data_IF_495522737287
#
_entry.id   IF_495522737287
#
_cell.length_a   1.000
_cell.length_b   1.000
_cell.length_c   1.000
_cell.angle_alpha   90.00
_cell.angle_beta   90.00
_cell.angle_gamma   90.00
#
_symmetry.space_group_name_H-M   'P 1'
#
loop_
_entity.id
_entity.type
_entity.pdbx_description
1 polymer ?
#
# COMPACT_ATOMS: atom_id res chain seq x y z
N UNK A 1 19.93 13.42 25.91
CA UNK A 1 21.05 13.13 24.23
C UNK A 1 19.24 12.90 23.72
N UNK A 2 18.59 11.67 24.10
CA UNK A 2 17.40 11.08 23.02
C UNK A 2 16.31 12.50 22.99
N UNK A 3 16.14 13.09 23.83
CA UNK A 3 15.36 14.28 24.07
C UNK A 3 15.48 15.47 23.07
N UNK A 4 16.83 15.86 22.73
CA UNK A 4 17.49 16.59 22.56
C UNK A 4 17.25 16.21 20.90
N UNK A 5 17.79 15.47 20.57
CA UNK A 5 17.19 14.60 18.92
C UNK A 5 15.92 14.97 18.88
N UNK A 6 14.75 14.55 19.39
CA UNK A 6 13.09 14.67 18.93
C UNK A 6 13.01 16.39 19.26
N UNK A 7 13.68 16.77 20.00
CA UNK A 7 13.63 18.64 20.13
C UNK A 7 14.17 19.12 18.62
N UNK A 8 15.14 18.36 18.46
CA UNK A 8 15.95 19.06 17.24
C UNK A 8 15.04 18.22 15.91
N UNK A 9 14.57 17.34 15.60
CA UNK A 9 13.68 17.02 14.97
C UNK A 9 12.18 17.77 14.62
N UNK A 10 11.79 17.96 16.21
CA UNK A 10 10.27 18.98 16.05
C UNK A 10 10.63 20.19 15.61
N UNK A 11 11.90 20.25 15.84
CA UNK A 11 12.38 22.17 14.78
C UNK A 11 12.53 22.25 13.61
N UNK A 12 13.49 21.42 13.52
CA UNK A 12 13.46 20.90 11.80
C UNK A 12 12.05 20.93 10.87
N UNK A 13 11.00 19.92 11.79
CA UNK A 13 10.19 19.63 10.99
C UNK A 13 9.11 21.18 11.01
N UNK A 14 9.01 22.14 12.42
CA UNK A 14 8.32 23.14 12.15
C UNK A 14 9.01 24.54 11.75
N UNK A 15 10.44 24.41 11.30
CA UNK A 15 11.68 25.23 10.51
C UNK A 15 11.33 25.24 9.02
N UNK A 16 11.09 23.62 8.37
CA UNK A 16 11.27 23.46 6.96
C UNK A 16 10.41 24.16 6.25
N UNK A 17 8.95 24.52 7.08
CA UNK A 17 7.86 24.55 5.40
C UNK A 17 8.50 26.31 5.06
N UNK A 18 8.93 27.22 6.16
CA UNK A 18 9.11 27.98 6.08
C UNK A 18 10.14 28.69 5.28
N UNK A 19 11.64 27.63 5.18
CA UNK A 19 12.56 27.78 4.57
C UNK A 19 12.59 27.65 3.06
N UNK A 20 11.33 26.78 2.54
CA UNK A 20 11.36 26.09 1.27
C UNK A 20 10.46 26.56 0.39
N UNK A 21 9.51 27.56 1.01
CA UNK A 21 8.30 28.40 0.21
C UNK A 21 6.93 27.54 0.32
N UNK A 22 6.89 25.91 0.89
CA UNK A 22 6.43 24.87 1.11
C UNK A 22 5.16 25.05 2.02
N UNK A 23 4.92 26.48 2.86
CA UNK A 23 4.19 26.15 3.67
C UNK A 23 2.76 25.83 3.58
N UNK A 24 2.35 25.90 2.48
CA UNK A 24 1.00 25.75 1.39
C UNK A 24 0.64 24.48 1.46
N UNK A 25 1.85 23.85 1.11
CA UNK A 25 1.93 22.51 1.15
C UNK A 25 1.83 20.98 2.74
N UNK A 26 2.50 22.25 3.41
CA UNK A 26 2.91 21.73 4.97
C UNK A 26 1.09 21.62 5.31
N UNK A 27 0.74 22.79 5.43
CA UNK A 27 -0.28 22.88 5.89
C UNK A 27 -1.78 22.27 5.51
N UNK A 28 -1.43 22.10 4.05
CA UNK A 28 -2.39 21.02 3.76
C UNK A 28 -2.75 19.78 4.32
N UNK A 29 -1.61 19.59 4.16
CA UNK A 29 -1.18 17.91 4.95
C UNK A 29 -1.45 17.99 6.41
N UNK A 30 -1.53 18.99 6.93
CA UNK A 30 -1.59 19.28 8.50
C UNK A 30 -3.49 18.93 8.44
N UNK A 31 -3.68 19.84 7.62
CA UNK A 31 -4.90 19.62 7.33
C UNK A 31 -5.86 18.23 6.94
N UNK A 32 -5.17 18.00 6.06
CA UNK A 32 -5.76 16.34 5.57
C UNK A 32 -5.40 15.42 6.76
N UNK A 33 -4.31 15.59 7.48
CA UNK A 33 -4.42 14.69 8.63
C UNK A 33 -5.72 14.93 9.59
N UNK A 34 -5.15 16.22 9.94
CA UNK A 34 -6.56 16.78 11.07
C UNK A 34 -8.25 16.41 10.57
N UNK A 35 -8.37 16.56 8.91
CA UNK A 35 -9.60 15.98 8.79
C UNK A 35 -10.05 14.37 8.92
N UNK A 36 -8.69 13.80 8.55
CA UNK A 36 -9.03 12.15 8.56
C UNK A 36 -9.03 11.77 10.05
N UNK A 37 -8.63 12.32 10.96
CA UNK A 37 -8.49 11.91 12.52
C UNK A 37 -9.94 12.17 12.89
N UNK A 38 -9.95 13.60 13.03
CA UNK A 38 -11.66 14.37 13.18
C UNK A 38 -12.81 13.08 12.53
N UNK A 39 -12.63 12.62 11.02
CA UNK A 39 -13.74 12.14 10.49
C UNK A 39 -13.35 10.78 11.08
N UNK A 40 -12.81 10.15 11.46
CA UNK A 40 -12.11 8.70 11.86
C UNK A 40 -13.11 8.72 13.26
N UNK A 41 -13.26 9.77 14.12
CA UNK A 41 -13.72 10.54 15.48
C UNK A 41 -14.93 10.20 15.67
N UNK A 42 -15.23 11.29 14.87
CA UNK A 42 -16.81 11.24 14.37
C UNK A 42 -17.67 9.54 13.74
N UNK A 43 -16.79 8.90 13.05
CA UNK A 43 -17.11 7.71 12.40
C UNK A 43 -17.60 7.01 13.75
N UNK A 44 -16.34 6.63 14.56
CA UNK A 44 -16.50 5.94 15.72
C UNK A 44 -17.62 6.36 16.66
N UNK A 45 -18.04 7.96 16.98
CA UNK A 45 -18.96 7.93 17.46
C UNK A 45 -20.28 7.98 17.26
N UNK A 46 -20.38 8.09 15.72
CA UNK A 46 -21.91 8.10 15.28
C UNK A 46 -22.55 6.80 14.02
N UNK A 47 -21.65 5.68 14.58
CA UNK A 47 -21.50 4.74 13.42
C UNK A 47 -22.71 3.57 14.17
N UNK A 48 -23.07 4.00 15.71
CA UNK A 48 -24.13 3.07 16.10
C UNK A 48 -25.68 3.66 15.59
N UNK A 49 -25.81 5.24 15.54
CA UNK A 49 -26.77 5.69 15.20
C UNK A 49 -26.76 5.53 13.69
N UNK A 50 -26.00 5.38 12.86
CA UNK A 50 -25.93 5.45 10.95
C UNK A 50 -26.14 4.00 10.68
N UNK A 51 -25.73 2.99 12.19
CA UNK A 51 -26.60 1.30 11.44
C UNK A 51 -27.72 1.26 12.06
N UNK A 52 -28.36 1.94 12.96
CA UNK A 52 -29.91 1.67 13.42
C UNK A 52 -30.81 2.22 12.56
N UNK A 53 -30.31 3.05 12.02
CA UNK A 53 -31.41 4.03 10.19
C UNK A 53 -30.99 2.96 9.18
N UNK A 54 -29.97 2.70 8.51
CA UNK A 54 -29.69 1.95 7.19
C UNK A 54 -29.68 0.38 7.87
N UNK A 55 -29.24 -0.48 9.09
CA UNK A 55 -28.92 -1.47 8.56
C UNK A 55 -29.90 -1.98 10.56
N UNK A 56 -30.93 -1.76 10.61
CA UNK A 56 -31.49 -1.95 11.75
C UNK A 56 -31.07 -2.96 12.57
N UNK A 57 -31.17 -4.56 11.61
CA UNK A 57 -31.12 -5.55 12.23
C UNK A 57 -29.60 -5.68 12.57
N UNK A 58 -28.73 -5.01 12.55
CA UNK A 58 -26.92 -5.11 12.64
C UNK A 58 -27.09 -4.42 13.41
N UNK A 59 -26.43 -4.78 14.64
CA UNK A 59 -25.76 -4.10 15.66
C UNK A 59 -24.52 -3.46 15.48
N UNK A 60 -24.41 -2.09 16.03
CA UNK A 60 -23.21 -1.47 15.88
C UNK A 60 -21.87 -2.58 16.23
N UNK A 61 -22.07 -3.37 17.43
CA UNK A 61 -20.74 -4.22 17.73
C UNK A 61 -20.60 -5.40 16.76
N UNK A 62 -21.68 -6.11 16.36
CA UNK A 62 -21.55 -7.17 15.08
C UNK A 62 -21.18 -6.42 14.35
N UNK A 63 -21.23 -5.52 13.52
CA UNK A 63 -20.84 -4.55 12.42
C UNK A 63 -19.12 -4.70 11.97
N UNK A 64 -18.65 -3.86 13.93
CA UNK A 64 -17.15 -3.44 13.96
C UNK A 64 -16.65 -4.50 13.53
N UNK A 65 -17.16 -5.56 14.63
CA UNK A 65 -16.39 -7.41 14.75
C UNK A 65 -16.17 -8.09 13.69
N UNK A 66 -17.50 -7.74 12.82
CA UNK A 66 -17.26 -8.22 11.09
C UNK A 66 -16.08 -7.29 10.01
N UNK A 67 -16.09 -6.30 10.36
CA UNK A 67 -15.76 -5.21 10.05
C UNK A 67 -13.67 -5.28 10.17
N UNK A 68 -13.63 -5.82 11.46
CA UNK A 68 -12.32 -5.50 11.76
C UNK A 68 -11.12 -6.19 11.01
N UNK A 69 -11.35 -7.64 11.31
CA UNK A 69 -10.46 -8.17 9.66
C UNK A 69 -9.92 -7.46 8.71
N UNK A 70 -11.11 -7.50 7.75
CA UNK A 70 -10.51 -6.35 7.16
C UNK A 70 -10.39 -4.98 7.17
N UNK A 71 -10.48 -4.37 7.88
CA UNK A 71 -10.15 -2.79 8.34
C UNK A 71 -8.66 -3.11 8.62
N UNK A 72 -8.21 -3.91 9.25
CA UNK A 72 -6.76 -3.99 9.60
C UNK A 72 -5.50 -4.74 8.84
N UNK A 73 -6.20 -5.36 7.46
CA UNK A 73 -5.51 -5.97 6.75
C UNK A 73 -5.65 -4.51 5.64
N UNK A 74 -6.46 -3.95 5.67
CA UNK A 74 -6.16 -2.46 4.77
C UNK A 74 -5.57 -1.24 5.03
N UNK A 75 -5.55 -1.49 6.70
CA UNK A 75 -5.06 -0.50 7.47
C UNK A 75 -3.25 -0.82 6.93
N UNK A 76 -2.62 -2.47 7.67
CA UNK A 76 -1.32 -2.42 7.56
C UNK A 76 -1.46 -2.04 5.50
N UNK A 77 -1.93 -2.44 4.72
CA UNK A 77 -1.84 -2.64 3.26
C UNK A 77 -1.66 -1.01 3.02
N UNK A 78 -2.33 -0.31 3.43
CA UNK A 78 -2.04 1.29 3.14
C UNK A 78 -1.22 1.89 4.04
N UNK A 79 -0.50 1.32 5.48
CA UNK A 79 0.81 1.73 5.80
C UNK A 79 2.05 1.33 4.95
N UNK A 80 1.97 0.11 4.29
CA UNK A 80 3.34 -0.33 3.83
C UNK A 80 2.95 0.70 2.38
N UNK A 81 1.83 1.06 1.60
CA UNK A 81 2.13 1.69 0.63
C UNK A 81 2.21 3.15 1.19
N UNK A 82 1.55 4.17 2.22
CA UNK A 82 2.22 4.89 2.46
C UNK A 82 2.73 5.60 3.79
N UNK A 83 2.86 4.52 4.46
CA UNK A 83 3.78 5.15 5.56
C UNK A 83 5.27 5.14 5.60
N UNK A 84 6.32 6.05 5.24
CA UNK A 84 7.42 6.14 5.26
C UNK A 84 8.15 6.23 6.59
N UNK A 85 9.33 4.94 6.60
CA UNK A 85 9.68 4.82 7.66
C UNK A 85 10.99 5.91 7.37
N UNK A 86 11.31 6.40 8.35
CA UNK A 86 12.20 7.48 7.99
C UNK A 86 13.77 7.42 8.24
N UNK A 87 14.12 6.13 7.61
CA UNK A 87 15.56 5.92 7.24
C UNK A 87 16.63 6.84 6.62
N UNK A 88 16.06 7.62 5.72
CA UNK A 88 16.74 8.78 5.26
C UNK A 88 17.05 9.87 5.51
N UNK A 89 18.27 10.55 5.54
CA UNK A 89 18.58 11.80 6.52
C UNK A 89 19.26 11.26 7.91
N UNK A 90 19.17 9.99 7.97
CA UNK A 90 19.90 9.81 9.59
C UNK A 90 21.52 9.40 8.99
N UNK A 91 21.65 9.74 7.72
CA UNK A 91 23.40 9.69 7.68
C UNK A 91 23.84 10.69 8.41
N UNK A 92 23.70 12.11 8.61
CA UNK A 92 23.62 13.13 9.43
C UNK A 92 23.66 13.04 10.97
N UNK A 93 22.99 12.30 11.11
CA UNK A 93 22.89 11.61 13.12
C UNK A 93 23.97 10.86 13.00
N UNK A 94 24.50 9.78 12.06
CA UNK A 94 25.22 8.90 12.28
C UNK A 94 26.78 9.43 12.69
N UNK A 95 27.12 10.87 11.65
CA UNK A 95 27.94 11.70 12.03
C UNK A 95 28.55 12.10 13.35
N UNK A 96 27.21 12.03 14.14
CA UNK A 96 27.25 12.65 15.48
C UNK A 96 27.37 11.73 16.66
N UNK A 97 28.05 12.03 17.72
CA UNK A 97 28.33 11.15 18.80
C UNK A 97 27.28 10.58 19.26
N UNK A 98 26.22 10.01 18.38
CA UNK A 98 25.04 9.37 19.16
C UNK A 98 25.06 7.99 18.59
N UNK A 99 24.98 7.20 19.72
CA UNK A 99 24.52 5.94 20.04
C UNK A 99 23.50 5.24 18.65
N UNK A 100 23.52 4.06 18.23
CA UNK A 100 22.85 3.66 17.12
C UNK A 100 21.69 3.07 17.82
N UNK A 101 21.78 2.59 18.84
CA UNK A 101 20.55 2.46 19.41
C UNK A 101 19.51 3.57 19.92
N UNK A 102 19.85 4.52 20.04
CA UNK A 102 19.54 6.26 20.11
C UNK A 102 18.93 6.15 19.26
N UNK A 103 19.52 6.33 17.62
CA UNK A 103 19.08 6.69 16.71
C UNK A 103 17.63 5.65 15.97
N UNK A 104 17.69 4.42 16.28
CA UNK A 104 16.77 3.24 16.05
C UNK A 104 15.46 3.73 16.81
N UNK A 105 15.82 3.70 18.26
CA UNK A 105 14.28 4.57 19.01
C UNK A 105 14.38 5.78 18.01
N UNK A 106 14.59 6.54 18.20
CA UNK A 106 14.07 7.58 17.49
C UNK A 106 13.34 7.40 15.84
N UNK A 107 14.02 6.46 15.44
CA UNK A 107 13.17 6.25 13.89
C UNK A 107 11.82 5.60 14.49
N UNK A 108 12.05 4.32 15.05
CA UNK A 108 11.37 3.77 15.63
C UNK A 108 10.22 4.91 16.33
N UNK A 109 10.07 5.74 17.24
CA UNK A 109 9.09 6.43 17.90
C UNK A 109 8.56 7.55 16.40
N UNK A 110 9.44 8.22 15.81
CA UNK A 110 9.13 9.00 14.80
C UNK A 110 8.21 8.06 13.55
N UNK A 111 8.53 7.11 13.23
CA UNK A 111 7.71 5.78 12.80
C UNK A 111 6.09 5.72 13.10
N UNK A 112 6.26 6.18 14.06
CA UNK A 112 4.74 5.75 15.12
C UNK A 112 3.59 7.19 14.84
N UNK A 113 4.35 7.96 15.05
CA UNK A 113 3.25 9.30 14.79
C UNK A 113 3.34 9.90 13.52
N UNK A 114 2.12 9.13 13.34
CA UNK A 114 1.63 9.07 11.87
C UNK A 114 -0.02 9.09 12.09
N UNK A 115 -0.63 9.25 11.09
CA UNK A 115 -2.27 9.65 10.31
C UNK A 115 -2.33 7.87 10.70
N UNK A 116 -1.52 7.40 10.17
CA UNK A 116 -2.37 6.20 10.37
C UNK A 116 -2.12 4.70 11.93
N UNK A 117 -1.77 5.60 12.87
CA UNK A 117 -1.92 5.15 14.20
C UNK A 117 -2.91 6.11 14.88
N UNK A 118 -2.91 7.94 14.09
CA UNK A 118 -3.46 8.41 15.13
C UNK A 118 -5.48 8.09 14.88
N UNK A 119 -5.93 7.84 13.01
CA UNK A 119 -6.93 7.98 12.80
C UNK A 119 -7.59 6.60 13.48
N UNK A 120 -7.46 5.50 13.30
CA UNK A 120 -7.48 4.25 13.68
C UNK A 120 -7.81 4.36 14.95
N UNK A 121 -7.08 4.88 15.75
CA UNK A 121 -6.89 5.47 17.58
C UNK A 121 -8.16 6.52 17.85
N UNK A 122 -8.38 7.15 16.78
CA UNK A 122 -9.41 8.37 17.17
C UNK A 122 -10.96 7.37 16.71
N UNK A 123 -11.16 6.36 16.20
CA UNK A 123 -12.31 5.73 15.58
C UNK A 123 -12.27 4.87 16.68
N UNK A 124 -11.65 4.28 17.68
CA UNK A 124 -11.49 3.09 18.57
C UNK A 124 -11.93 3.94 19.98
N UNK A 125 -11.48 5.03 20.20
CA UNK A 125 -11.78 5.17 21.83
C UNK A 125 -13.36 5.98 21.94
N UNK A 126 -14.01 7.08 20.72
CA UNK A 126 -15.55 7.15 20.54
C UNK A 126 -15.99 5.88 20.38
N UNK A 127 -15.92 4.94 19.75
CA UNK A 127 -16.72 3.80 19.22
C UNK A 127 -16.87 2.72 21.05
N UNK A 128 -15.93 2.94 21.70
CA UNK A 128 -15.33 1.99 23.20
C UNK A 128 -16.44 2.96 24.15
N UNK A 129 -16.47 3.98 24.21
CA UNK A 129 -17.12 5.04 25.39
C UNK A 129 -18.28 4.55 24.49
N UNK A 130 -18.75 4.70 23.65
CA UNK A 130 -19.84 5.19 23.11
C UNK A 130 -20.75 3.91 23.02
N UNK A 131 -20.09 2.32 22.52
CA UNK A 131 -20.85 1.14 21.68
C UNK A 131 -20.52 0.47 23.30
N UNK A 132 -19.13 0.16 23.42
CA UNK A 132 -18.93 -1.32 24.34
C UNK A 132 -19.13 -0.55 25.64
N UNK A 133 -18.93 0.18 26.26
CA UNK A 133 -18.94 0.61 27.54
C UNK A 133 -20.42 0.18 27.99
N UNK A 134 -21.35 1.18 27.05
CA UNK A 134 -22.60 0.63 27.59
C UNK A 134 -23.81 -0.50 27.13
N UNK A 135 -22.91 -1.21 26.60
CA UNK A 135 -23.37 -3.06 26.55
C UNK A 135 -23.00 -3.62 27.25
N UNK A 136 -21.23 -3.37 27.02
CA UNK A 136 -20.22 -4.56 28.02
C UNK A 136 -19.80 -3.90 29.33
N UNK A 137 -20.16 -3.26 29.80
CA UNK A 137 -19.23 -1.96 30.95
C UNK A 137 -18.07 -1.55 30.45
N UNK A 138 -17.75 -1.12 31.65
CA UNK A 138 -15.91 -0.20 31.50
C UNK A 138 -15.39 -0.82 31.03
N UNK A 139 -14.79 -1.86 31.72
CA UNK A 139 -13.52 -3.13 31.69
C UNK A 139 -13.57 -3.52 30.39
N UNK A 140 -15.11 -4.04 29.80
CA UNK A 140 -14.97 -4.56 28.96
C UNK A 140 -14.34 -3.48 27.48
N UNK A 141 -14.65 -1.95 27.65
CA UNK A 141 -14.05 -0.96 26.90
C UNK A 141 -12.47 -0.89 27.04
N UNK A 142 -12.19 -0.71 27.98
CA UNK A 142 -10.64 -0.98 28.29
C UNK A 142 -9.89 -2.37 27.48
N UNK A 143 -10.61 -2.99 27.68
CA UNK A 143 -9.50 -4.35 27.27
C UNK A 143 -9.97 -4.06 25.56
N UNK A 144 -11.06 -3.69 24.77
CA UNK A 144 -11.27 -3.14 23.95
C UNK A 144 -10.06 -2.25 22.96
N UNK A 145 -10.36 -1.46 23.86
CA UNK A 145 -8.86 -0.25 23.27
C UNK A 145 -7.24 -0.60 23.70
N UNK A 146 -7.54 -1.77 24.35
CA UNK A 146 -6.45 -1.96 24.30
C UNK A 146 -5.98 -2.72 23.52
N UNK A 147 -6.98 -4.02 23.13
CA UNK A 147 -6.52 -5.16 22.30
C UNK A 147 -6.45 -4.20 20.30
N UNK A 148 -7.17 -3.28 20.22
CA UNK A 148 -7.03 -2.43 19.14
C UNK A 148 -5.73 -2.06 18.81
N UNK A 149 -5.77 -0.70 19.86
CA UNK A 149 -3.87 -0.18 20.20
C UNK A 149 -3.05 -1.26 19.50
N UNK A 150 -2.86 -2.86 20.33
CA UNK A 150 -2.25 -3.69 19.78
C UNK A 150 -2.16 -4.06 18.88
N UNK A 151 -3.70 -4.12 18.25
CA UNK A 151 -3.76 -4.62 16.74
C UNK A 151 -2.75 -3.30 15.68
N UNK A 152 -3.29 -1.94 16.07
CA UNK A 152 -2.76 -1.28 15.36
C UNK A 152 -0.97 -1.31 15.64
N UNK A 153 -0.55 -1.30 16.54
CA UNK A 153 1.21 -1.37 16.84
C UNK A 153 1.68 -3.03 16.50
N UNK A 154 1.19 -3.88 16.14
CA UNK A 154 1.50 -5.27 15.70
C UNK A 154 1.15 -4.49 13.81
N UNK A 155 0.54 -3.80 13.24
CA UNK A 155 0.57 -3.37 11.77
C UNK A 155 1.49 -2.61 11.62
N UNK A 156 2.37 -1.87 12.64
CA UNK A 156 3.52 -0.56 12.76
C UNK A 156 4.38 -1.44 12.99
N UNK A 157 4.76 -2.61 13.95
CA UNK A 157 5.93 -3.44 13.58
C UNK A 157 6.03 -4.22 12.03
N UNK A 158 4.76 -5.20 12.15
CA UNK A 158 5.29 -5.25 10.51
C UNK A 158 5.82 -4.45 9.22
N UNK A 159 5.12 -3.71 9.38
CA UNK A 159 5.09 -2.41 8.12
C UNK A 159 6.94 -1.88 8.13
N UNK A 160 7.54 -1.73 9.27
CA UNK A 160 8.80 -1.37 9.67
C UNK A 160 9.85 -2.34 8.92
N UNK A 161 9.39 -3.79 9.60
CA UNK A 161 10.31 -4.91 8.80
C UNK A 161 10.04 -5.18 7.82
N UNK A 162 9.06 -5.14 7.30
CA UNK A 162 8.63 -5.13 5.39
C UNK A 162 9.57 -4.21 5.04
N UNK A 163 9.50 -2.74 5.06
CA UNK A 163 10.01 -2.01 4.77
C UNK A 163 11.74 -2.09 5.11
N UNK A 164 11.84 -2.64 6.01
CA UNK A 164 13.35 -2.25 6.07
C UNK A 164 14.25 -4.02 5.34
N UNK A 165 13.77 -4.65 5.69
CA UNK A 165 14.09 -6.37 5.30
C UNK A 165 13.79 -7.13 4.07
N UNK A 166 12.17 -6.88 3.57
CA UNK A 166 12.24 -7.26 2.61
C UNK A 166 13.12 -7.70 0.88
N UNK A 167 13.91 -6.01 1.28
CA UNK A 167 14.87 -5.99 0.21
C UNK A 167 16.36 -6.84 0.58
N UNK A 168 16.36 -7.21 1.21
CA UNK A 168 17.81 -7.98 2.04
C UNK A 168 17.31 -9.66 2.66
N UNK A 169 16.09 -10.05 3.25
CA UNK A 169 15.90 -11.17 3.51
C UNK A 169 14.26 -11.56 2.90
N UNK A 170 14.22 -11.80 1.80
CA UNK A 170 12.81 -11.72 1.46
C UNK A 170 11.87 -13.03 2.21
N UNK A 171 12.55 -13.95 2.20
CA UNK A 171 11.75 -15.24 2.92
C UNK A 171 11.71 -15.09 4.04
N UNK A 172 12.90 -14.55 4.96
CA UNK A 172 12.70 -14.49 6.49
C UNK A 172 11.51 -13.57 6.81
N UNK A 173 11.81 -12.14 5.85
CA UNK A 173 10.43 -11.59 5.83
C UNK A 173 9.46 -11.60 6.01
N UNK A 174 8.94 -12.29 4.94
CA UNK A 174 7.52 -12.80 4.91
C UNK A 174 7.43 -14.16 5.70
N UNK A 175 8.19 -14.64 6.46
CA UNK A 175 8.03 -15.48 7.48
C UNK A 175 7.68 -15.00 8.70
N UNK A 176 8.07 -14.03 8.83
CA UNK A 176 8.17 -13.08 9.91
C UNK A 176 7.17 -12.50 10.01
N UNK A 177 6.62 -11.41 9.41
CA UNK A 177 5.05 -11.01 9.10
C UNK A 177 4.03 -11.60 8.51
N UNK A 178 4.12 -11.97 7.53
CA UNK A 178 2.76 -13.57 7.65
C UNK A 178 2.50 -14.14 9.05
N UNK A 179 3.65 -15.23 9.42
CA UNK A 179 3.43 -15.59 10.53
C UNK A 179 2.96 -14.67 11.94
N UNK A 180 3.02 -13.23 11.84
CA UNK A 180 2.52 -12.43 12.93
C UNK A 180 1.08 -12.33 12.07
N UNK A 181 0.90 -11.66 11.39
CA UNK A 181 -0.67 -11.41 10.63
C UNK A 181 -1.35 -12.75 10.82
N UNK A 182 -1.10 -14.28 10.77
CA UNK A 182 -1.98 -14.98 10.87
C UNK A 182 -1.94 -15.27 12.07
N UNK A 183 -1.16 -15.25 13.36
CA UNK A 183 -1.26 -14.94 14.57
C UNK A 183 -1.93 -13.60 15.18
N UNK A 184 -2.35 -12.77 14.65
CA UNK A 184 -3.24 -11.81 14.77
C UNK A 184 -4.77 -12.20 14.05
N UNK A 185 -4.83 -12.72 13.29
CA UNK A 185 -5.68 -13.10 12.49
C UNK A 185 -6.96 -14.21 13.46
N UNK A 186 -5.51 -15.19 13.88
CA UNK A 186 -5.79 -16.68 14.67
C UNK A 186 -6.94 -15.72 16.01
N UNK A 187 -5.78 -14.98 16.64
CA UNK A 187 -6.46 -14.21 17.86
C UNK A 187 -8.08 -13.89 17.83
N UNK A 188 -8.44 -12.87 16.66
CA UNK A 188 -9.45 -12.21 16.19
C UNK A 188 -10.61 -13.43 16.06
N UNK A 189 -10.14 -14.43 15.03
CA UNK A 189 -11.41 -14.97 14.58
C UNK A 189 -11.22 -16.53 15.75
N UNK A 190 -9.79 -17.19 16.24
CA UNK A 190 -10.51 -18.48 16.78
C UNK A 190 -10.53 -18.08 18.14
N UNK A 191 -10.20 -16.97 18.59
CA UNK A 191 -10.64 -16.64 20.11
C UNK A 191 -12.36 -15.98 20.87
N UNK A 192 -12.67 -15.43 19.54
CA UNK A 192 -13.96 -14.71 19.06
C UNK A 192 -13.71 -13.11 19.07
N UNK A 193 -12.27 -13.16 19.15
CA UNK A 193 -11.85 -11.67 18.68
C UNK A 193 -12.08 -10.61 20.11
N UNK A 194 -11.44 -9.32 20.24
CA UNK A 194 -11.68 -8.97 21.31
C UNK A 194 -12.94 -8.12 21.87
N UNK A 195 -14.06 -8.59 21.09
CA UNK A 195 -15.18 -8.21 21.09
C UNK A 195 -15.93 -9.53 21.80
N UNK A 196 -15.26 -10.86 21.76
CA UNK A 196 -16.13 -12.53 22.47
C UNK A 196 -15.88 -11.85 23.89
N UNK A 197 -16.29 -13.82 23.80
CA UNK A 197 -16.09 -14.40 25.20
C UNK A 197 -14.83 -13.71 25.76
N UNK A 198 -13.78 -14.43 24.99
CA UNK A 198 -12.35 -14.48 25.79
C UNK A 198 -11.50 -13.57 24.70
N UNK A 199 -12.32 -12.38 25.20
CA UNK A 199 -11.32 -10.97 24.50
C UNK A 199 -10.35 -10.53 25.39
N UNK A 200 -10.04 -10.98 26.87
CA UNK A 200 -9.03 -10.21 27.61
C UNK A 200 -7.70 -11.68 27.15
N UNK A 201 -8.12 -12.48 27.10
CA UNK A 201 -7.26 -13.38 26.16
C UNK A 201 -6.78 -13.03 24.98
N UNK A 202 -7.86 -12.58 24.24
CA UNK A 202 -7.02 -12.31 22.62
C UNK A 202 -6.79 -10.72 22.98
N UNK A 203 -6.42 -9.97 23.59
CA UNK A 203 -6.07 -9.08 23.83
C UNK A 203 -4.61 -8.84 24.46
N UNK A 204 -4.31 -9.63 25.54
CA UNK A 204 -3.04 -10.16 26.19
C UNK A 204 -2.39 -11.30 24.59
N UNK A 205 -2.78 -11.80 24.07
CA UNK A 205 -2.14 -12.26 23.18
C UNK A 205 -1.76 -11.16 22.03
N UNK A 206 -2.33 -10.76 21.43
CA UNK A 206 -1.84 -9.33 20.90
C UNK A 206 -1.27 -8.01 21.05
N UNK A 207 -0.87 -7.82 22.14
CA UNK A 207 -0.33 -7.39 23.19
C UNK A 207 1.32 -7.88 23.27
N UNK A 208 1.13 -9.56 23.39
CA UNK A 208 2.68 -9.88 23.18
C UNK A 208 2.97 -10.26 21.87
N UNK A 209 2.46 -10.57 21.01
CA UNK A 209 2.57 -9.87 19.35
C UNK A 209 3.13 -9.05 19.05
N UNK A 210 2.33 -7.93 19.52
CA UNK A 210 2.72 -6.69 19.43
C UNK A 210 4.22 -6.22 19.66
N UNK A 211 4.54 -6.51 21.01
CA UNK A 211 6.11 -6.72 21.64
C UNK A 211 6.69 -7.34 21.09
N UNK A 212 6.49 -8.76 20.35
CA UNK A 212 7.37 -9.44 19.71
C UNK A 212 8.03 -8.38 18.53
N UNK A 213 7.15 -8.02 17.79
CA UNK A 213 6.81 -7.62 16.25
C UNK A 213 7.61 -6.52 16.18
N UNK A 214 7.37 -5.63 17.14
CA UNK A 214 8.19 -4.12 18.09
C UNK A 214 9.57 -4.41 17.93
N UNK A 215 9.98 -5.12 19.10
CA UNK A 215 10.94 -5.72 19.40
C UNK A 215 12.51 -6.02 18.44
N UNK A 216 11.52 -7.23 17.11
CA UNK A 216 11.71 -7.32 16.28
C UNK A 216 12.49 -6.28 15.19
N UNK A 217 11.41 -5.34 14.97
CA UNK A 217 11.22 -4.21 13.92
C UNK A 217 12.76 -3.61 14.20
N UNK A 218 12.35 -3.21 15.88
CA UNK A 218 13.78 -2.46 16.32
C UNK A 218 14.73 -2.81 16.38
N UNK A 219 15.21 -4.49 16.53
CA UNK A 219 16.60 -4.90 16.09
C UNK A 219 16.74 -5.00 14.57
N UNK A 220 16.41 -5.49 14.28
CA UNK A 220 16.21 -5.20 11.81
C UNK A 220 16.29 -3.62 11.91
N UNK A 221 15.47 -2.74 12.61
CA UNK A 221 16.74 -1.34 12.22
C UNK A 221 17.76 -0.67 12.97
N UNK A 222 18.18 -1.21 13.86
CA UNK A 222 19.37 -1.07 14.61
C UNK A 222 19.94 -1.79 13.28
N UNK A 223 19.95 -3.07 12.86
CA UNK A 223 21.15 -3.87 12.21
C UNK A 223 21.55 -2.88 10.93
N UNK A 224 19.85 -2.69 10.53
CA UNK A 224 20.10 -1.75 9.31
C UNK A 224 21.03 -0.44 9.22
N UNK A 225 20.85 0.18 10.51
CA UNK A 225 21.85 0.89 10.97
C UNK A 225 23.43 1.18 10.79
N UNK A 226 23.79 -0.15 11.29
CA UNK A 226 25.10 -1.12 11.35
C UNK A 226 25.62 -1.20 9.81
N UNK A 227 24.76 -1.27 8.96
CA UNK A 227 25.19 -1.82 7.68
C UNK A 227 26.17 -0.89 6.39
N UNK A 228 26.80 -0.07 6.95
CA UNK A 228 28.57 0.01 6.15
C UNK A 228 28.62 -1.73 5.43
N UNK A 229 27.46 -2.62 5.16
CA UNK A 229 27.72 -3.58 4.56
C UNK A 229 28.57 -2.64 3.51
N UNK A 230 29.51 -3.16 3.06
CA UNK A 230 29.85 -3.30 1.87
C UNK A 230 28.31 -4.02 0.98
N UNK A 231 27.50 -2.68 0.17
CA UNK A 231 26.83 -3.92 -1.09
C UNK A 231 28.04 -4.21 -1.76
N UNK A 232 28.15 -5.85 -1.68
CA UNK A 232 29.30 -6.30 -2.35
C UNK A 232 28.25 -5.99 -3.50
N UNK A 233 28.56 -5.11 -4.46
CA UNK A 233 28.75 -4.70 -5.59
C UNK A 233 28.69 -6.41 -6.27
N UNK A 234 27.59 -7.54 -6.35
CA UNK A 234 27.59 -8.01 -7.25
C UNK A 234 27.63 -7.50 -8.31
N UNK A 235 29.11 -7.42 -8.77
CA UNK A 235 29.91 -6.58 -10.25
C UNK A 235 28.52 -7.52 -10.91
N UNK A 236 28.04 -6.60 -11.30
CA UNK A 236 26.44 -6.70 -12.23
C UNK A 236 27.55 -7.41 -13.54
N UNK A 237 27.27 -8.83 -13.87
CA UNK A 237 28.07 -8.89 -14.80
C UNK A 237 27.60 -8.64 -15.85
N UNK A 238 28.27 -7.82 -16.67
CA UNK A 238 27.82 -6.26 -17.45
C UNK A 238 26.88 -6.97 -18.44
N UNK A 239 25.52 -6.89 -18.25
CA UNK A 239 24.32 -6.99 -19.00
C UNK A 239 25.08 -7.02 -20.36
N UNK A 240 24.91 -8.08 -20.75
CA UNK A 240 25.26 -8.25 -21.63
C UNK A 240 24.32 -6.85 -22.90
N UNK A 241 25.17 -6.65 -23.75
CA UNK A 241 24.80 -5.39 -24.30
C UNK A 241 23.20 -5.83 -24.81
N UNK A 242 22.08 -5.17 -25.47
CA UNK A 242 20.86 -5.11 -25.48
C UNK A 242 21.30 -4.80 -27.27
N UNK A 243 22.72 -5.52 -27.85
CA UNK A 243 23.09 -5.47 -29.00
C UNK A 243 21.95 -6.96 -30.18
N UNK A 244 21.15 -6.32 -30.76
CA UNK A 244 20.72 -7.19 -31.76
C UNK A 244 18.81 -6.59 -32.04
N UNK A 245 18.47 -5.54 -31.36
CA UNK A 245 17.19 -5.22 -31.30
C UNK A 245 17.12 -4.30 -32.87
N UNK A 246 17.26 -4.70 -34.05
CA UNK A 246 16.65 -3.69 -34.84
C UNK A 246 15.81 -2.68 -35.07
N UNK A 247 14.42 -3.90 -34.37
CA UNK A 247 12.86 -3.50 -33.69
C UNK A 247 12.60 -3.70 -32.46
N UNK A 248 12.80 -3.21 -31.37
CA UNK A 248 12.20 -3.77 -30.23
C UNK A 248 10.76 -3.80 -30.18
N UNK A 249 10.30 -4.93 -30.39
CA UNK A 249 8.98 -5.42 -30.26
C UNK A 249 8.51 -5.31 -28.92
N UNK A 250 7.16 -5.39 -28.72
CA UNK A 250 6.86 -5.55 -27.18
C UNK A 250 7.03 -6.46 -26.59
N UNK A 251 7.17 -8.16 -27.02
CA UNK A 251 8.06 -9.13 -26.39
C UNK A 251 9.36 -8.57 -25.90
N UNK A 252 10.15 -7.98 -26.02
CA UNK A 252 11.25 -7.53 -25.90
C UNK A 252 11.56 -6.41 -24.11
N UNK A 253 10.29 -5.93 -24.60
CA UNK A 253 10.08 -5.24 -23.27
C UNK A 253 9.61 -5.87 -22.35
N UNK A 254 8.32 -6.85 -22.32
CA UNK A 254 7.96 -7.78 -21.67
C UNK A 254 9.37 -8.84 -20.99
N UNK A 255 10.54 -8.95 -21.58
CA UNK A 255 11.41 -9.48 -20.86
C UNK A 255 12.16 -9.07 -20.27
N UNK A 256 12.26 -7.40 -20.52
CA UNK A 256 13.07 -6.39 -20.02
C UNK A 256 12.65 -6.40 -18.59
N UNK A 257 11.13 -6.26 -18.46
CA UNK A 257 10.48 -6.46 -17.44
C UNK A 257 10.87 -7.33 -16.33
N UNK A 258 10.66 -8.57 -16.87
CA UNK A 258 10.90 -9.58 -16.08
C UNK A 258 12.33 -9.87 -15.88
N UNK A 259 13.08 -9.24 -16.56
CA UNK A 259 14.82 -9.70 -15.83
C UNK A 259 14.46 -8.31 -14.46
N UNK A 260 13.95 -6.97 -14.68
CA UNK A 260 14.27 -5.91 -14.17
C UNK A 260 13.32 -6.85 -12.52
N UNK A 261 12.07 -7.28 -12.68
CA UNK A 261 11.75 -7.56 -11.70
C UNK A 261 12.65 -8.96 -10.71
N UNK A 262 13.28 -9.70 -11.48
CA UNK A 262 14.30 -10.61 -11.13
C UNK A 262 15.25 -10.12 -10.33
N UNK A 263 16.39 -9.25 -11.15
CA UNK A 263 17.76 -9.20 -10.84
C UNK A 263 17.81 -7.43 -9.78
N UNK A 264 16.25 -6.83 -9.71
CA UNK A 264 16.80 -5.38 -9.08
C UNK A 264 15.62 -5.39 -7.89
N UNK A 265 15.76 -5.05 -6.44
CA UNK A 265 15.45 -4.79 -5.17
C UNK A 265 13.99 -4.40 -5.98
N UNK A 266 14.02 -2.91 -6.04
CA UNK A 266 13.13 -1.92 -5.89
C UNK A 266 11.82 -2.92 -6.88
N UNK A 267 11.73 -3.32 -8.07
CA UNK A 267 10.35 -4.06 -8.81
C UNK A 267 9.77 -5.14 -8.28
N UNK A 268 11.04 -6.06 -7.90
CA UNK A 268 10.82 -7.25 -6.86
C UNK A 268 9.76 -6.95 -5.45
N UNK A 269 10.28 -5.79 -4.80
CA UNK A 269 9.14 -5.24 -3.59
C UNK A 269 8.23 -5.11 -3.99
N UNK A 270 8.14 -4.16 -5.15
CA UNK A 270 6.73 -3.61 -5.52
C UNK A 270 5.64 -5.11 -5.27
N UNK A 271 6.57 -6.14 -6.43
CA UNK A 271 5.30 -7.53 -6.89
C UNK A 271 5.33 -8.01 -5.94
N UNK A 272 5.87 -8.31 -4.62
CA UNK A 272 5.97 -9.23 -3.14
C UNK A 272 5.09 -8.58 -2.33
N UNK A 273 4.56 -6.88 -2.66
CA UNK A 273 3.87 -6.04 -1.87
C UNK A 273 2.77 -6.24 -2.56
N UNK A 274 2.30 -6.29 -3.83
CA UNK A 274 1.04 -6.61 -4.41
C UNK A 274 0.65 -8.25 -4.45
N UNK A 275 1.40 -9.30 -4.26
CA UNK A 275 1.01 -10.59 -4.15
C UNK A 275 0.47 -10.44 -2.38
N UNK A 276 1.38 -9.98 -1.56
CA UNK A 276 1.03 -10.04 0.00
C UNK A 276 -0.41 -9.17 0.13
N UNK A 277 -0.46 -8.40 -0.46
CA UNK A 277 -1.96 -7.51 -0.35
C UNK A 277 -3.04 -8.12 -1.01
N UNK A 278 -3.09 -8.60 -2.19
CA UNK A 278 -3.95 -9.57 -2.93
C UNK A 278 -4.52 -10.81 -2.00
N UNK A 279 -3.09 -11.34 -1.61
CA UNK A 279 -3.69 -12.75 -0.68
C UNK A 279 -3.89 -12.18 0.56
N UNK A 280 -3.79 -11.38 1.51
CA UNK A 280 -4.48 -10.45 2.48
C UNK A 280 -5.80 -9.79 2.25
N UNK A 281 -6.30 -9.61 1.46
CA UNK A 281 -7.59 -8.95 1.10
C UNK A 281 -8.53 -9.86 0.23
N UNK A 282 -8.12 -11.04 -0.02
CA UNK A 282 -9.16 -12.05 -1.03
C UNK A 282 -9.44 -13.16 0.72
N UNK A 283 -7.96 -13.06 1.68
CA UNK A 283 -8.22 -13.57 3.00
C UNK A 283 -9.47 -13.47 3.69
N UNK A 284 -9.12 -11.97 3.79
CA UNK A 284 -10.33 -11.39 4.38
C UNK A 284 -11.53 -11.36 3.83
N UNK A 285 -11.64 -11.61 2.33
CA UNK A 285 -13.12 -12.17 1.68
C UNK A 285 -13.64 -13.51 2.39
N UNK A 286 -12.82 -14.44 2.66
CA UNK A 286 -12.68 -15.91 2.62
C UNK A 286 -13.42 -15.96 4.17
N UNK A 287 -12.66 -15.09 5.17
CA UNK A 287 -12.27 -15.40 6.51
C UNK A 287 -13.10 -14.73 7.39
N UNK A 288 -13.48 -13.78 7.07
CA UNK A 288 -14.45 -12.72 7.49
C UNK A 288 -15.38 -11.61 7.47
N UNK A 289 -16.22 -12.85 6.64
CA UNK A 289 -17.46 -12.50 5.79
C UNK A 289 -17.50 -10.48 5.44
N UNK A 290 -16.19 -10.51 4.67
CA UNK A 290 -16.13 -9.24 4.42
C UNK A 290 -16.85 -8.55 2.85
N UNK A 291 -17.20 -7.72 2.60
CA UNK A 291 -18.13 -7.07 2.13
C UNK A 291 -17.21 -7.70 0.33
N UNK A 292 -17.57 -8.59 -0.54
CA UNK A 292 -16.83 -9.04 -1.35
C UNK A 292 -16.33 -8.46 -2.69
N UNK A 293 -17.40 -7.28 -2.97
CA UNK A 293 -16.78 -6.94 -4.28
C UNK A 293 -15.71 -5.38 -4.22
N UNK A 294 -15.94 -4.49 -3.20
CA UNK A 294 -15.14 -3.60 -2.80
C UNK A 294 -13.49 -4.42 -2.33
N UNK A 295 -13.33 -5.78 -1.90
CA UNK A 295 -12.02 -5.66 -1.16
C UNK A 295 -11.46 -6.31 -2.27
N UNK A 296 -12.38 -7.12 -3.42
CA UNK A 296 -11.65 -8.02 -4.63
C UNK A 296 -11.26 -7.12 -5.47
N UNK A 297 -12.08 -5.37 -5.73
CA UNK A 297 -11.69 -4.42 -6.11
C UNK A 297 -10.54 -3.82 -5.92
N UNK A 298 -10.17 -3.52 -4.63
CA UNK A 298 -9.05 -3.48 -3.79
C UNK A 298 -7.88 -4.49 -4.89
N UNK A 299 -8.09 -5.54 -4.32
CA UNK A 299 -7.47 -6.87 -4.43
C UNK A 299 -6.60 -6.63 -6.36
N UNK A 300 -7.43 -6.21 -6.94
CA UNK A 300 -7.43 -6.05 -8.58
C UNK A 300 -6.41 -4.86 -8.72
N UNK A 301 -7.15 -3.52 -7.95
CA UNK A 301 -6.76 -2.32 -8.30
C UNK A 301 -5.20 -2.61 -8.16
N UNK A 302 -4.50 -2.79 -6.60
CA UNK A 302 -3.57 -2.99 -6.20
C UNK A 302 -1.82 -3.33 -7.38
N UNK A 303 -2.82 -4.78 -7.90
CA UNK A 303 -1.76 -5.04 -8.75
C UNK A 303 -1.83 -4.10 -10.32
N UNK A 304 -2.73 -3.95 -10.50
CA UNK A 304 -2.88 -2.84 -11.67
C UNK A 304 -1.80 -1.49 -11.59
N UNK A 305 -2.39 -1.07 -10.29
CA UNK A 305 -1.19 0.35 -9.86
C UNK A 305 -0.03 -0.06 -9.64
N UNK A 306 0.46 -1.40 -9.36
CA UNK A 306 1.67 -1.85 -8.63
C UNK A 306 2.63 -2.06 -10.34
N UNK A 307 1.72 -2.73 -11.32
CA UNK A 307 2.27 -2.68 -12.91
C UNK A 307 2.39 -1.26 -13.37
N UNK A 308 1.74 -0.62 -13.31
CA UNK A 308 1.54 0.70 -14.16
C UNK A 308 1.93 2.05 -13.72
N UNK A 309 1.78 2.35 -12.26
CA UNK A 309 2.31 3.26 -11.90
C UNK A 309 3.84 4.00 -11.95
N UNK A 310 4.68 3.11 -11.98
CA UNK A 310 5.80 3.15 -12.62
C UNK A 310 6.23 2.61 -13.33
N UNK A 311 5.40 2.76 -14.20
CA UNK A 311 6.05 2.42 -15.86
C UNK A 311 7.09 2.93 -16.59
N UNK A 312 7.05 4.52 -16.51
CA UNK A 312 8.37 5.46 -16.79
C UNK A 312 9.26 5.67 -16.15
N UNK A 313 8.99 5.93 -14.54
CA UNK A 313 9.95 5.98 -13.48
C UNK A 313 10.54 4.88 -13.25
N UNK A 314 10.82 3.82 -13.82
CA UNK A 314 11.63 2.54 -14.13
C UNK A 314 12.59 2.41 -14.93
N UNK A 315 11.80 3.42 -16.30
CA UNK A 315 12.80 3.28 -17.40
C UNK A 315 13.86 4.55 -17.53
N UNK A 316 13.73 5.45 -16.38
CA UNK A 316 14.65 6.47 -16.21
C UNK A 316 16.13 6.49 -16.67
N UNK A 317 17.24 5.75 -16.07
CA UNK A 317 17.67 4.71 -16.72
C UNK A 317 18.22 4.59 -17.94
N UNK A 318 17.61 4.23 -18.90
CA UNK A 318 17.45 3.80 -20.25
C UNK A 318 16.18 4.92 -21.19
N UNK A 319 15.99 5.97 -20.19
CA UNK A 319 15.09 6.45 -21.05
C UNK A 319 15.28 7.02 -22.60
N UNK A 320 16.60 7.57 -22.76
CA UNK A 320 17.34 8.37 -23.70
C UNK A 320 17.75 7.49 -24.75
N UNK A 321 17.86 5.84 -24.52
CA UNK A 321 17.71 4.74 -25.60
C UNK A 321 16.41 4.90 -26.15
N UNK A 322 15.29 4.55 -25.30
CA UNK A 322 14.00 4.96 -25.84
C UNK A 322 13.37 5.87 -27.29
N UNK A 323 14.00 6.96 -26.41
CA UNK A 323 13.78 8.17 -28.01
C UNK A 323 14.96 7.85 -28.60
N UNK A 324 16.04 7.34 -28.91
CA UNK A 324 16.87 6.91 -30.35
C UNK A 324 16.57 5.80 -31.21
N UNK A 325 15.59 4.80 -30.44
CA UNK A 325 14.96 3.80 -31.21
C UNK A 325 13.60 4.22 -31.71
N UNK A 326 13.66 3.43 -33.40
CA UNK A 326 12.28 3.82 -33.96
C UNK A 326 11.15 2.68 -33.45
N UNK A 327 10.04 3.91 -33.09
CA UNK A 327 9.11 2.94 -32.68
C UNK A 327 9.23 2.16 -31.29
N UNK A 328 10.15 1.93 -30.25
CA UNK A 328 10.48 1.74 -29.14
C UNK A 328 10.01 2.26 -28.35
N UNK A 329 8.90 3.43 -28.09
CA UNK A 329 8.44 4.01 -27.10
C UNK A 329 7.05 3.75 -27.33
N UNK A 330 6.58 3.36 -28.41
CA UNK A 330 5.26 2.63 -28.65
C UNK A 330 5.40 1.44 -28.14
N UNK A 331 5.96 0.54 -28.53
CA UNK A 331 6.20 -0.96 -27.83
C UNK A 331 6.44 -0.88 -26.38
N UNK A 332 7.37 -0.13 -25.94
CA UNK A 332 7.41 -0.27 -23.94
C UNK A 332 5.75 0.66 -24.11
N UNK A 333 5.30 1.69 -24.28
CA UNK A 333 3.72 1.14 -23.69
C UNK A 333 2.81 0.16 -24.22
N UNK A 334 2.67 -0.07 -25.12
CA UNK A 334 2.52 -1.76 -25.30
C UNK A 334 2.22 -2.32 -24.40
N UNK A 335 3.79 -2.85 -23.89
CA UNK A 335 4.47 -3.51 -23.13
C UNK A 335 4.12 -3.49 -21.66
N UNK A 336 3.66 -2.36 -21.18
CA UNK A 336 3.98 -2.06 -19.87
C UNK A 336 2.10 -2.21 -19.79
N UNK A 337 0.97 -1.79 -20.50
CA UNK A 337 -0.31 -1.78 -20.94
C UNK A 337 -0.85 -3.54 -21.07
N UNK A 338 0.01 -4.53 -22.14
CA UNK A 338 -0.20 -5.84 -21.76
C UNK A 338 0.36 -6.24 -20.11
N UNK A 339 1.12 -5.76 -19.86
CA UNK A 339 1.94 -6.55 -17.61
C UNK A 339 0.79 -6.06 -17.42
N UNK A 340 0.28 -5.15 -17.23
CA UNK A 340 -0.53 -4.34 -16.12
C UNK A 340 -1.95 -5.53 -16.19
N UNK A 341 -2.85 -5.40 -17.30
CA UNK A 341 -4.03 -5.92 -17.66
C UNK A 341 -3.63 -7.30 -17.40
N UNK A 342 -2.37 -8.05 -18.11
CA UNK A 342 -2.06 -9.38 -17.75
C UNK A 342 -1.93 -9.81 -16.21
N UNK A 343 -1.16 -8.85 -15.51
CA UNK A 343 -0.95 -9.20 -14.54
C UNK A 343 -2.80 -9.48 -13.49
N UNK A 344 -3.36 -8.42 -13.76
CA UNK A 344 -4.67 -8.82 -13.06
C UNK A 344 -5.52 -9.98 -13.58
N UNK A 345 -5.33 -10.28 -14.66
CA UNK A 345 -6.08 -11.62 -15.00
C UNK A 345 -5.48 -12.28 -14.88
N UNK A 346 -4.03 -12.77 -14.60
CA UNK A 346 -3.38 -14.22 -14.10
C UNK A 346 -4.22 -14.02 -12.42
N UNK A 347 -3.43 -13.11 -12.09
CA UNK A 347 -3.95 -12.90 -10.63
C UNK A 347 -5.38 -13.06 -9.80
N UNK A 348 -6.37 -12.66 -11.09
CA UNK A 348 -8.09 -13.20 -11.02
C UNK A 348 -8.01 -14.75 -11.30
N UNK A 349 -7.55 -15.04 -11.86
CA UNK A 349 -7.62 -17.01 -12.28
C UNK A 349 -6.84 -17.47 -11.06
N UNK A 350 -5.53 -17.37 -10.30
CA UNK A 350 -4.96 -17.59 -9.38
C UNK A 350 -6.31 -17.54 -8.08
N UNK A 351 -6.95 -15.97 -7.81
CA UNK A 351 -7.82 -16.44 -6.65
C UNK A 351 -8.78 -16.76 -6.89
N UNK A 352 -9.40 -17.32 -8.52
CA UNK A 352 -10.57 -18.20 -8.57
C UNK A 352 -10.60 -19.80 -8.45
N UNK A 353 -9.31 -20.19 -8.05
CA UNK A 353 -9.34 -21.53 -7.78
C UNK A 353 -9.96 -21.63 -5.99
N UNK A 354 -9.23 -20.63 -5.25
CA UNK A 354 -9.38 -20.78 -4.00
C UNK A 354 -10.89 -20.61 -3.49
N UNK A 355 -11.40 -19.87 -4.00
CA UNK A 355 -12.73 -18.83 -3.75
C UNK A 355 -13.67 -19.81 -4.46
N UNK A 356 -13.47 -20.29 -5.41
CA UNK A 356 -14.72 -21.95 -6.12
C UNK A 356 -14.17 -22.55 -5.20
N UNK A 357 -13.08 -23.37 -4.40
CA UNK A 357 -13.68 -23.88 -3.19
C UNK A 357 -14.45 -23.69 -2.14
N UNK A 358 -14.23 -22.62 -1.75
CA UNK A 358 -14.87 -21.97 -0.38
C UNK A 358 -16.41 -21.85 -1.08
N UNK A 359 -16.38 -20.62 -1.47
CA UNK A 359 -17.67 -19.81 -2.23
C UNK A 359 -18.03 -19.62 -3.41
N UNK A 360 -18.60 -20.61 -4.05
CA UNK A 360 -18.55 -20.10 -6.17
C UNK A 360 -19.40 -18.58 -6.15
N UNK A 361 -20.22 -18.15 -4.99
CA UNK A 361 -20.90 -17.11 -5.54
C UNK A 361 -20.13 -16.11 -5.20
N UNK A 362 -18.65 -16.04 -5.09
CA UNK A 362 -17.62 -14.68 -5.02
C UNK A 362 -17.52 -14.75 -6.63
N UNK A 363 -17.43 -16.09 -7.05
CA UNK A 363 -16.55 -15.57 -9.02
C UNK A 363 -17.44 -14.72 -10.00
N UNK A 364 -18.77 -14.10 -9.41
CA UNK A 364 -19.17 -12.74 -10.15
C UNK A 364 -18.34 -11.83 -9.86
N UNK A 365 -18.50 -11.60 -8.44
CA UNK A 365 -18.32 -10.38 -7.74
C UNK A 365 -16.42 -10.39 -8.19
N UNK A 366 -15.86 -11.12 -8.52
CA UNK A 366 -14.27 -11.47 -8.84
C UNK A 366 -13.92 -11.23 -10.36
N UNK A 367 -14.71 -11.88 -11.04
CA UNK A 367 -14.70 -11.34 -12.66
C UNK A 367 -14.89 -9.70 -12.79
N UNK A 368 -16.30 -9.07 -12.30
CA UNK A 368 -16.55 -7.83 -12.36
C UNK A 368 -15.16 -7.03 -12.06
N UNK A 369 -14.23 -7.23 -10.48
CA UNK A 369 -13.23 -6.43 -9.98
C UNK A 369 -12.33 -6.73 -11.23
N UNK A 370 -11.77 -8.05 -11.85
CA UNK A 370 -11.09 -8.14 -12.61
C UNK A 370 -11.33 -7.53 -13.71
N UNK A 371 -12.10 -7.43 -14.84
CA UNK A 371 -13.05 -6.26 -15.62
C UNK A 371 -12.40 -5.20 -15.53
N UNK A 372 -12.87 -4.53 -14.44
CA UNK A 372 -12.58 -2.86 -13.35
C UNK A 372 -10.80 -3.00 -13.72
N UNK A 373 -10.22 -3.92 -12.66
CA UNK A 373 -8.72 -3.57 -12.73
C UNK A 373 -8.54 -3.79 -14.36
N UNK A 374 -8.10 -4.40 -15.55
CA UNK A 374 -8.00 -4.46 -16.52
C UNK A 374 -8.43 -3.45 -17.51
N UNK A 375 -9.44 -3.60 -17.48
CA UNK A 375 -10.07 -2.05 -18.17
C UNK A 375 -9.91 -1.00 -17.82
N UNK A 376 -10.10 -0.11 -16.29
CA UNK A 376 -9.82 0.61 -16.00
C UNK A 376 -8.47 1.35 -15.29
N UNK A 377 -8.35 0.25 -14.05
CA UNK A 377 -6.65 0.83 -13.14
C UNK A 377 -6.03 0.47 -13.97
N UNK A 378 -5.62 -0.39 -15.33
CA UNK A 378 -4.28 -0.52 -15.59
C UNK A 378 -4.09 0.32 -16.28
N UNK A 379 -4.95 0.99 -17.41
CA UNK A 379 -4.44 2.14 -18.51
C UNK A 379 -4.26 3.32 -17.43
N UNK A 380 -5.25 3.27 -15.91
CA UNK A 380 -4.69 4.83 -15.45
C UNK A 380 -3.89 4.44 -14.67
N UNK A 381 -3.41 3.47 -14.44
CA UNK A 381 -2.21 3.42 -13.64
C UNK A 381 -1.01 4.14 -14.67
N UNK A 382 -1.12 3.52 -15.95
CA UNK A 382 -0.22 4.03 -17.05
C UNK A 382 -0.19 5.01 -17.09
N UNK A 383 -1.65 6.23 -17.61
CA UNK A 383 -1.78 7.35 -17.22
C UNK A 383 -0.99 8.07 -16.28
N UNK A 384 -1.24 7.86 -15.10
CA UNK A 384 -1.01 8.57 -13.57
C UNK A 384 1.13 8.18 -14.06
N UNK A 385 1.48 7.55 -14.65
CA UNK A 385 2.98 7.38 -14.56
C UNK A 385 3.82 8.25 -15.63
N UNK A 386 2.45 9.12 -16.12
CA UNK A 386 2.90 10.07 -17.06
C UNK A 386 3.05 11.68 -17.02
N UNK A 387 1.84 11.98 -15.47
CA UNK A 387 1.87 12.93 -15.32
C UNK A 387 2.95 13.65 -14.70
N UNK A 388 3.64 13.27 -13.72
CA UNK A 388 4.41 13.60 -13.24
C UNK A 388 6.09 12.45 -12.87
N UNK A 389 6.16 12.16 -13.66
CA UNK A 389 7.52 11.09 -13.86
C UNK A 389 9.15 11.65 -13.38
N UNK A 390 9.10 11.30 -12.21
CA UNK A 390 10.73 11.21 -11.09
C UNK A 390 11.09 10.24 -11.74
N UNK A 391 12.51 10.30 -11.79
CA UNK A 391 13.40 8.89 -11.81
C UNK A 391 13.62 8.31 -10.24
N UNK A 392 13.25 6.80 -10.57
CA UNK A 392 13.79 6.02 -9.40
C UNK A 392 14.65 5.03 -9.65
N UNK A 393 15.63 5.10 -8.76
CA UNK A 393 16.74 4.21 -8.89
C UNK A 393 16.36 2.50 -8.28
N UNK A 394 16.48 1.90 -9.47
CA UNK A 394 15.66 0.64 -9.12
C UNK A 394 16.22 -0.51 -8.31
N UNK A 395 17.68 0.05 -8.02
CA UNK A 395 19.25 -0.75 -7.18
C UNK A 395 18.45 -0.40 -5.37
N UNK A 396 17.33 0.93 -5.25
CA UNK A 396 17.62 1.69 -3.73
C UNK A 396 16.73 0.56 -3.14
N UNK A 397 16.36 0.59 -2.18
CA UNK A 397 15.86 0.26 -1.01
C UNK A 397 14.45 0.46 -1.41
N UNK A 398 13.21 -0.91 -1.44
CA UNK A 398 12.20 -0.74 -1.48
C UNK A 398 11.03 0.54 -0.70
N UNK A 399 10.72 1.14 -1.21
CA UNK A 399 9.75 2.40 -0.66
C UNK A 399 10.81 3.27 0.45
N UNK A 400 11.77 3.26 0.42
CA UNK A 400 12.40 4.56 1.19
C UNK A 400 12.91 5.89 0.29
N UNK A 401 11.91 5.84 -0.74
CA UNK A 401 11.92 7.19 -1.88
C UNK A 401 10.69 7.95 -2.03
N UNK A 402 11.33 9.22 -0.69
CA UNK A 402 9.98 10.09 -0.36
C UNK A 402 9.48 10.88 -1.44
N UNK A 403 9.76 10.71 -3.15
CA UNK A 403 10.03 11.74 -3.54
C UNK A 403 8.64 10.75 -4.70
N UNK A 404 8.87 9.11 -4.54
CA UNK A 404 7.53 8.39 -5.77
C UNK A 404 6.56 8.55 -5.68
N UNK A 405 5.54 9.32 -4.60
CA UNK A 405 4.63 9.88 -4.55
C UNK A 405 4.19 10.91 -4.84
N UNK A 406 3.98 11.29 -6.36
CA UNK A 406 3.13 12.26 -6.84
C UNK A 406 1.85 11.99 -6.34
N UNK A 407 1.25 13.29 -5.80
CA UNK A 407 -0.02 13.60 -5.30
C UNK A 407 -1.17 13.17 -6.38
N UNK A 408 -0.81 13.81 -7.88
CA UNK A 408 -1.87 14.02 -8.85
C UNK A 408 -1.76 11.88 -9.34
N UNK A 409 -0.94 11.37 -9.86
CA UNK A 409 -1.06 9.94 -9.89
C UNK A 409 -2.34 9.24 -8.95
N UNK A 410 -2.26 9.72 -7.81
CA UNK A 410 -2.69 9.02 -6.77
C UNK A 410 -4.16 9.62 -6.43
N UNK A 411 -4.63 10.79 -6.82
CA UNK A 411 -6.01 11.53 -7.33
C UNK A 411 -6.51 11.04 -8.12
N UNK A 412 -6.03 10.64 -9.25
CA UNK A 412 -6.05 10.45 -10.51
C UNK A 412 -6.85 8.57 -10.06
N UNK A 413 -5.97 7.44 -9.50
CA UNK A 413 -6.48 6.45 -8.93
C UNK A 413 -7.85 6.55 -7.65
N UNK A 414 -7.72 7.59 -7.12
CA UNK A 414 -8.57 7.50 -6.03
C UNK A 414 -10.02 7.96 -6.72
N UNK A 415 -9.63 8.78 -7.52
CA UNK A 415 -11.33 8.89 -8.58
C UNK A 415 -11.65 7.58 -9.04
N UNK A 416 -10.69 6.68 -9.71
CA UNK A 416 -11.20 5.60 -10.37
C UNK A 416 -11.58 4.31 -9.74
N UNK A 417 -10.89 4.28 -8.21
CA UNK A 417 -11.47 3.50 -7.11
C UNK A 417 -12.98 3.53 -6.24
N UNK A 418 -12.90 5.35 -6.26
CA UNK A 418 -14.46 6.08 -6.33
C UNK A 418 -15.46 5.55 -7.69
N UNK A 419 -15.01 5.05 -8.47
CA UNK A 419 -16.10 5.14 -10.20
C UNK A 419 -16.42 3.48 -9.20
N UNK A 420 -15.41 2.56 -9.09
CA UNK A 420 -15.91 1.36 -8.60
C UNK A 420 -16.50 1.11 -7.80
N UNK A 421 -16.09 1.68 -6.59
CA UNK A 421 -17.16 1.50 -5.44
C UNK A 421 -18.59 2.22 -5.17
N UNK A 422 -18.39 3.58 -5.95
CA UNK A 422 -19.66 4.16 -5.12
C UNK A 422 -21.16 3.63 -5.92
N UNK A 423 -20.79 3.04 -7.19
CA UNK A 423 -22.44 2.13 -7.60
C UNK A 423 -22.62 1.39 -6.58
N UNK A 424 -21.70 0.73 -5.96
CA UNK A 424 -21.90 -0.34 -4.96
C UNK A 424 -22.30 0.34 -3.83
N UNK A 425 -22.10 1.97 -2.93
CA UNK A 425 -22.10 1.79 -1.70
C UNK A 425 -23.47 2.25 -2.03
N UNK A 426 -24.47 3.62 -2.86
CA UNK A 426 -24.77 4.01 -3.17
C UNK A 426 -26.45 3.39 -3.83
N UNK A 427 -26.84 2.62 -5.02
CA UNK A 427 -27.17 1.63 -5.54
C UNK A 427 -27.59 0.66 -4.91
N UNK A 428 -26.55 0.17 -4.16
CA UNK A 428 -26.87 -1.33 -3.55
C UNK A 428 -25.55 -2.54 -4.58
N UNK A 429 -25.87 -4.10 -3.73
CA UNK A 429 -24.59 -4.64 -4.33
C UNK A 429 -24.71 -5.05 -5.85
N UNK A 430 -26.06 -5.28 -6.26
CA UNK A 430 -26.21 -5.89 -7.57
C UNK A 430 -26.04 -4.69 -8.55
N UNK A 431 -26.83 -3.87 -8.64
CA UNK A 431 -26.53 -2.33 -9.54
C UNK A 431 -25.22 -2.09 -9.29
N UNK A 432 -24.21 -2.17 -8.05
CA UNK A 432 -22.94 -1.74 -7.71
C UNK A 432 -22.12 -2.97 -8.58
N UNK A 433 -22.12 -3.80 -8.71
CA UNK A 433 -21.50 -5.23 -9.50
C UNK A 433 -21.61 -5.12 -10.66
N UNK A 434 -22.99 -4.65 -11.24
CA UNK A 434 -23.17 -4.38 -12.74
C UNK A 434 -22.46 -3.14 -13.55
N UNK A 435 -22.55 -2.10 -12.66
CA UNK A 435 -21.59 -1.01 -13.29
C UNK A 435 -20.29 -1.10 -13.14
N UNK A 436 -19.61 -1.84 -12.12
CA UNK A 436 -18.16 -2.34 -12.11
C UNK A 436 -17.81 -2.89 -13.40
N UNK A 437 -18.75 -4.34 -13.51
CA UNK A 437 -18.16 -5.02 -14.38
C UNK A 437 -18.24 -4.42 -16.13
N UNK A 438 -19.29 -3.78 -16.04
CA UNK A 438 -19.74 -3.08 -17.40
C UNK A 438 -18.91 -1.90 -17.85
N UNK A 439 -18.48 -0.95 -17.04
CA UNK A 439 -17.34 -0.04 -17.02
C UNK A 439 -16.04 -0.52 -16.66
N UNK A 440 -15.93 -2.22 -16.41
CA UNK A 440 -14.89 -2.34 -16.83
C UNK A 440 -14.80 -3.10 -18.13
N UNK A 441 -15.80 -4.12 -18.80
CA UNK A 441 -16.18 -4.37 -20.14
C UNK A 441 -15.44 -3.53 -21.13
N UNK A 442 -16.21 -2.59 -20.82
CA UNK A 442 -15.74 -0.79 -22.08
C UNK A 442 -14.89 -0.58 -21.73
N UNK A 443 -14.10 -0.55 -20.47
CA UNK A 443 -12.79 -0.31 -20.38
C UNK A 443 -11.54 -1.46 -21.57
N UNK A 444 -12.13 -2.46 -21.41
CA UNK A 444 -11.28 -3.76 -22.10
C UNK A 444 -11.67 -3.03 -23.36
N UNK A 445 -12.58 -2.98 -23.97
CA UNK A 445 -13.00 -2.74 -25.50
C UNK A 445 -12.29 -1.59 -25.91
N UNK A 446 -12.44 -0.56 -25.12
CA UNK A 446 -11.75 0.53 -25.60
C UNK A 446 -10.53 0.75 -25.09
N UNK A 447 -9.36 -0.17 -24.76
CA UNK A 447 -8.00 -0.55 -24.48
C UNK A 447 -7.07 -0.11 -25.94
N UNK A 448 -7.73 -0.20 -27.04
CA UNK A 448 -6.80 -0.17 -28.48
C UNK A 448 -6.82 1.65 -28.04
N UNK A 449 -7.83 2.24 -28.20
CA UNK A 449 -7.73 4.06 -27.71
C UNK A 449 -7.36 4.23 -26.47
N UNK A 450 -7.01 3.23 -25.25
CA UNK A 450 -6.24 4.42 -24.30
C UNK A 450 -4.88 3.83 -24.91
N UNK A 451 -4.48 2.96 -25.53
CA UNK A 451 -3.27 2.50 -25.91
C UNK A 451 -2.67 3.68 -26.90
N UNK A 452 -3.27 4.01 -27.50
CA UNK A 452 -2.89 5.29 -28.82
C UNK A 452 -3.24 6.97 -27.89
N UNK A 453 -3.60 7.24 -27.10
CA UNK A 453 -3.72 8.37 -26.21
C UNK A 453 -2.56 8.04 -25.27
N UNK A 454 -1.89 6.87 -24.72
CA UNK A 454 -0.99 6.91 -23.81
C UNK A 454 0.33 7.25 -25.01
N UNK A 455 0.52 6.90 -26.29
CA UNK A 455 1.34 6.74 -26.80
C UNK A 455 1.58 8.29 -27.59
N UNK A 456 0.51 8.72 -27.73
CA UNK A 456 0.20 10.17 -28.45
C UNK A 456 0.78 11.10 -26.99
N UNK A 457 0.35 11.00 -25.68
CA UNK A 457 0.83 11.50 -24.88
C UNK A 457 2.23 11.96 -24.36
N UNK A 458 3.05 10.68 -24.62
CA UNK A 458 4.26 10.29 -24.30
C UNK A 458 5.05 10.54 -25.25
N UNK A 459 4.33 10.03 -26.49
CA UNK A 459 5.57 11.11 -27.36
C UNK A 459 5.26 12.24 -27.66
N UNK A 460 4.55 13.28 -27.24
CA UNK A 460 4.38 14.76 -26.95
C UNK A 460 5.13 15.26 -26.06
N UNK A 461 5.22 14.41 -25.01
CA UNK A 461 6.03 14.90 -23.69
C UNK A 461 7.77 14.68 -23.86
N UNK A 462 7.85 13.57 -24.63
CA UNK A 462 9.31 12.92 -24.83
C UNK A 462 10.12 13.66 -23.90
N UNK A 463 10.80 14.19 -24.62
CA UNK A 463 11.63 15.54 -24.21
C UNK A 463 11.39 16.49 -22.80
N UNK A 464 10.59 16.73 -22.49
CA UNK A 464 10.24 16.78 -20.90
C UNK A 464 10.59 16.39 -20.16
N UNK A 465 9.98 14.99 -20.71
CA UNK A 465 10.19 13.78 -19.38
C UNK A 465 11.86 13.58 -19.35
N UNK A 466 12.86 13.25 -20.67
CA UNK A 466 13.96 12.97 -20.57
C UNK A 466 14.70 14.14 -19.71
N UNK A 467 14.15 15.17 -20.06
CA UNK A 467 15.15 16.75 -18.97
C UNK A 467 14.56 16.55 -17.78
N UNK A 468 13.64 15.92 -17.19
CA UNK A 468 13.09 15.70 -16.14
C UNK A 468 13.92 14.24 -15.10
N UNK A 469 14.68 13.64 -16.08
CA UNK A 469 15.22 12.71 -15.49
C UNK A 469 16.70 12.73 -15.54
N UNK A 470 16.80 13.94 -16.59
CA UNK A 470 18.60 14.33 -16.43
C UNK A 470 19.13 14.99 -14.97
N UNK A 471 17.72 16.31 -14.58
CA UNK A 471 17.93 17.00 -13.88
C UNK A 471 17.89 16.29 -12.50
N UNK A 472 17.54 15.17 -12.51
CA UNK A 472 17.62 14.70 -11.24
C UNK A 472 18.85 13.52 -10.91
N UNK A 473 19.35 12.95 -11.62
CA UNK A 473 20.42 11.88 -12.25
C UNK A 473 21.95 12.50 -11.90
#
# INVERSE_FOLDING_TARGET
>A
MFRTLLRLQALAFWRAPFRSGRLVLASLRALGVAYAVLTAAALGFLIPDTLSVWAPELSARVAVERALVPALVMLTMGRVLFQDVPTRGIEAFLMLPVSRPQVARAVMVRSAVTVFNAAPLAFVVPFALRTVRNTDGSEAALVFVLGMAACIAVSHGAVVVWKTRLGVAPRETVTVVGGTLCAMAAAQLGLGGILGPHALVSSAMLCAVAVFINGYAYRTLRDALYLDLPTKAKRSKEAAPLCGFEQPGVRAFLDLEWRLVRRTRYPRGILLNAVAMTVGLAGAVLLADAPTAPMLLFATATVAISAGQFALPFASKHYDRLLTLPGALSAFVRAKLALGVGSVVVLGVLLAVPMLAVDPGVLGPLACAVLFGAGVFAPVAVVGSTLAPKPIDVDDQFMNSPRVHALLPQVVLAIASGMGVAPYVLMGPEVGLAAMGGLGAIGVLVLPLWQRGIVARVTRQRYAVANRFRSVL
#
